data_IF_990627350349
#
_entry.id   IF_990627350349
#
_cell.length_a   1.000
_cell.length_b   1.000
_cell.length_c   1.000
_cell.angle_alpha   90.00
_cell.angle_beta   90.00
_cell.angle_gamma   90.00
#
_symmetry.space_group_name_H-M   'P 1'
#
loop_
_entity.id
_entity.type
_entity.pdbx_description
1 polymer ?
#
# COMPACT_ATOMS: atom_id res chain seq x y z
N UNK A 1 -12.22 24.93 -4.60
CA UNK A 1 -11.29 23.74 -4.27
C UNK A 1 -12.31 22.39 -4.29
N UNK A 2 -11.59 21.51 -5.19
CA UNK A 2 -12.46 19.92 -5.30
C UNK A 2 -12.96 19.60 -4.18
N UNK A 3 -14.15 18.88 -3.83
CA UNK A 3 -13.80 18.42 -2.47
C UNK A 3 -13.69 16.69 -2.56
N UNK A 4 -13.00 16.15 -2.23
CA UNK A 4 -12.14 14.88 -2.31
C UNK A 4 -13.12 13.94 -1.69
N UNK A 5 -14.02 14.19 -0.95
CA UNK A 5 -14.83 13.12 -0.36
C UNK A 5 -16.35 13.52 -0.86
N UNK A 6 -16.59 13.65 -1.69
CA UNK A 6 -18.12 13.87 -2.44
C UNK A 6 -17.28 13.16 -4.12
N UNK A 7 -18.48 12.21 -4.19
CA UNK A 7 -18.64 11.84 -5.96
C UNK A 7 -18.68 12.74 -6.75
N UNK A 8 -18.36 13.23 -7.92
CA UNK A 8 -18.50 14.59 -8.83
C UNK A 8 -18.46 13.64 -10.12
N UNK A 9 -18.54 11.92 -10.43
CA UNK A 9 -18.69 11.73 -11.53
C UNK A 9 -19.65 10.88 -11.97
N UNK A 10 -20.46 10.28 -13.05
CA UNK A 10 -21.26 9.40 -13.28
C UNK A 10 -20.71 7.94 -13.05
N UNK A 11 -21.40 6.96 -12.29
CA UNK A 11 -21.66 5.60 -11.78
C UNK A 11 -20.35 4.75 -13.43
N UNK A 12 -19.74 4.24 -12.86
CA UNK A 12 -19.02 3.25 -14.10
C UNK A 12 -19.95 1.99 -13.96
N UNK A 13 -20.21 1.31 -15.16
CA UNK A 13 -21.15 0.38 -15.42
C UNK A 13 -20.25 -0.74 -16.44
N UNK A 14 -20.55 -2.18 -16.09
CA UNK A 14 -19.40 -3.19 -16.94
C UNK A 14 -20.54 -4.60 -16.79
N UNK A 15 -20.05 -5.08 -17.85
CA UNK A 15 -21.00 -6.60 -17.59
C UNK A 15 -20.61 -7.32 -17.10
N UNK A 16 -18.74 -7.10 -16.95
CA UNK A 16 -17.92 -8.25 -17.06
C UNK A 16 -16.93 -8.40 -15.60
N UNK A 17 -16.44 -6.71 -15.52
CA UNK A 17 -15.29 -6.84 -14.17
C UNK A 17 -15.78 -5.01 -14.16
N UNK A 18 -14.93 -5.46 -12.57
CA UNK A 18 -15.31 -3.22 -12.06
C UNK A 18 -14.14 -3.42 -11.14
N UNK A 19 -13.35 -2.56 -11.53
CA UNK A 19 -12.46 -1.99 -10.09
C UNK A 19 -12.67 -0.65 -9.96
N UNK A 20 -12.33 -0.24 -8.20
CA UNK A 20 -12.95 0.67 -7.76
C UNK A 20 -11.91 1.21 -6.32
N UNK A 21 -10.67 2.13 -6.62
CA UNK A 21 -9.98 2.10 -5.90
C UNK A 21 -9.53 4.03 -6.03
N UNK A 22 -9.05 4.01 -4.65
CA UNK A 22 -8.80 5.51 -4.78
C UNK A 22 -7.50 6.06 -5.78
N UNK A 23 -7.18 5.62 -6.35
CA UNK A 23 -5.85 5.83 -7.22
C UNK A 23 -6.21 5.42 -8.52
N UNK A 24 -6.82 6.62 -9.52
CA UNK A 24 -7.05 6.17 -11.04
C UNK A 24 -5.89 4.91 -11.26
N UNK A 25 -4.52 5.33 -11.56
CA UNK A 25 -3.76 3.95 -11.99
C UNK A 25 -3.49 2.62 -10.90
N UNK A 26 -3.89 2.65 -10.07
CA UNK A 26 -4.45 1.68 -9.37
C UNK A 26 -5.62 0.65 -10.06
N UNK A 27 -6.88 1.57 -10.16
CA UNK A 27 -7.60 0.39 -10.92
C UNK A 27 -7.42 0.33 -12.55
N UNK A 28 -6.59 1.12 -12.67
CA UNK A 28 -5.78 0.56 -14.21
C UNK A 28 -5.26 -0.58 -14.21
N UNK A 29 -4.65 -0.64 -13.42
CA UNK A 29 -3.45 -1.94 -12.80
C UNK A 29 -4.54 -3.38 -12.60
N UNK A 30 -5.79 -2.98 -11.91
CA UNK A 30 -6.79 -3.79 -11.49
C UNK A 30 -7.26 -4.40 -12.92
N UNK A 31 -7.63 -3.31 -13.87
CA UNK A 31 -8.23 -4.04 -14.73
C UNK A 31 -7.08 -4.64 -15.58
N UNK A 32 -6.20 -3.63 -16.13
CA UNK A 32 -4.80 -4.95 -16.96
C UNK A 32 -4.55 -5.85 -16.43
N UNK A 33 -4.84 -6.58 -14.91
CA UNK A 33 -4.72 -7.43 -14.39
C UNK A 33 -5.73 -8.98 -14.65
N UNK A 34 -7.07 -8.33 -14.56
CA UNK A 34 -8.14 -9.00 -15.39
C UNK A 34 -8.11 -9.35 -16.93
N UNK A 35 -7.28 -8.30 -17.52
CA UNK A 35 -7.56 -8.63 -18.64
C UNK A 35 -6.34 -9.66 -19.14
N UNK A 36 -5.77 -9.49 -18.54
CA UNK A 36 -4.37 -11.01 -18.70
C UNK A 36 -4.49 -11.89 -17.93
N UNK A 37 -5.96 -12.28 -17.77
CA UNK A 37 -6.16 -13.35 -17.23
C UNK A 37 -6.05 -13.43 -15.87
N UNK A 38 -5.88 -12.92 -14.87
CA UNK A 38 -6.12 -12.71 -13.71
C UNK A 38 -7.31 -12.64 -12.45
N UNK A 39 -7.56 -13.23 -11.80
CA UNK A 39 -9.04 -13.17 -11.14
C UNK A 39 -9.06 -11.44 -10.45
N UNK A 40 -10.28 -11.84 -9.37
CA UNK A 40 -10.39 -10.19 -8.24
C UNK A 40 -9.32 -10.72 -7.97
N UNK A 41 -8.60 -11.55 -6.94
CA UNK A 41 -7.60 -11.28 -6.04
C UNK A 41 -6.39 -11.00 -6.73
N UNK A 42 -6.26 -11.52 -7.53
CA UNK A 42 -5.00 -10.75 -8.46
C UNK A 42 -4.90 -9.39 -8.48
N UNK A 43 -6.31 -9.33 -9.29
CA UNK A 43 -6.03 -7.55 -9.40
C UNK A 43 -6.35 -6.79 -8.29
N UNK A 44 -6.79 -7.28 -6.96
CA UNK A 44 -6.91 -6.24 -5.76
C UNK A 44 -5.78 -6.25 -5.11
N UNK A 45 -4.65 -7.26 -5.04
CA UNK A 45 -3.25 -7.11 -4.50
C UNK A 45 -2.49 -6.31 -5.51
N UNK A 46 -2.49 -6.53 -6.90
CA UNK A 46 -1.64 -5.41 -7.77
C UNK A 46 -2.10 -4.07 -7.56
N UNK A 47 -3.50 -4.15 -7.52
CA UNK A 47 -4.08 -2.28 -7.50
C UNK A 47 -3.41 -2.03 -5.57
N UNK A 48 -3.37 -2.69 -4.75
CA UNK A 48 -3.10 -2.57 -3.27
C UNK A 48 -1.17 -2.09 -3.59
N UNK A 49 -0.77 -2.82 -3.97
CA UNK A 49 0.61 -3.13 -4.36
C UNK A 49 0.75 -1.50 -4.64
N UNK A 50 0.13 -1.24 -6.08
CA UNK A 50 0.21 0.19 -6.56
C UNK A 50 -0.17 1.37 -5.98
N UNK A 51 -1.28 1.32 -5.06
CA UNK A 51 -1.24 2.38 -4.46
C UNK A 51 -0.24 2.56 -3.09
N UNK A 52 0.70 1.42 -2.64
CA UNK A 52 1.94 1.18 -1.49
C UNK A 52 2.70 2.34 -2.13
N UNK A 53 2.55 2.63 -3.38
CA UNK A 53 3.95 3.28 -4.45
C UNK A 53 3.14 4.71 -4.36
N UNK A 54 2.08 4.82 -5.08
CA UNK A 54 1.56 6.32 -5.73
C UNK A 54 0.44 6.78 -5.11
N UNK A 55 0.58 6.45 -3.84
CA UNK A 55 -0.49 7.18 -2.47
C UNK A 55 0.12 6.87 -0.83
N UNK A 56 1.50 7.31 -0.80
CA UNK A 56 2.36 7.08 -0.06
C UNK A 56 1.92 7.82 2.07
N UNK A 57 0.65 8.71 1.67
CA UNK A 57 0.45 8.91 2.28
C UNK A 57 -1.08 8.32 3.38
N UNK A 58 -1.51 7.35 2.45
CA UNK A 58 -2.41 6.35 3.04
C UNK A 58 -2.16 4.94 2.95
N UNK A 59 -1.34 4.61 2.00
CA UNK A 59 -0.98 3.05 2.21
C UNK A 59 0.59 2.73 1.90
N UNK A 60 1.02 1.63 2.95
CA UNK A 60 2.85 1.21 2.49
C UNK A 60 2.89 -0.30 3.04
N UNK A 61 3.60 -1.11 1.92
CA UNK A 61 4.17 -2.41 2.59
C UNK A 61 4.45 -2.39 4.50
N UNK A 62 4.30 -1.32 4.68
CA UNK A 62 5.13 -1.04 6.23
C UNK A 62 3.41 -1.16 7.04
N UNK A 63 2.56 -1.35 6.70
CA UNK A 63 0.92 -1.26 6.91
C UNK A 63 0.69 -2.44 7.13
N UNK A 64 -0.77 -2.63 7.58
CA UNK A 64 -1.54 -3.99 7.74
C UNK A 64 -2.63 -4.21 6.27
N UNK A 65 -2.97 -5.44 6.22
CA UNK A 65 -3.92 -5.56 4.98
C UNK A 65 -5.72 -5.98 5.46
N UNK A 66 -6.44 -5.90 5.21
CA UNK A 66 -7.85 -6.12 5.52
C UNK A 66 -8.66 -7.03 4.65
N UNK A 67 -9.25 -7.99 3.98
CA UNK A 67 -10.23 -8.19 2.93
C UNK A 67 -11.11 -8.97 3.11
N UNK A 68 -12.18 -8.62 2.58
CA UNK A 68 -13.63 -9.55 2.44
C UNK A 68 -13.49 -9.98 0.74
N UNK A 69 -13.35 -11.86 0.70
CA UNK A 69 -13.28 -12.10 -0.50
C UNK A 69 -14.82 -13.16 -0.41
N UNK A 70 -15.61 -12.80 -1.32
CA UNK A 70 -16.05 -13.85 -2.00
C UNK A 70 -16.19 -14.30 -3.24
N UNK A 71 -15.54 -15.84 -3.56
CA UNK A 71 -15.53 -16.73 -4.59
C UNK A 71 -17.18 -16.50 -5.47
N UNK A 72 -16.40 -16.94 -6.78
CA UNK A 72 -17.33 -16.56 -7.89
C UNK A 72 -18.41 -17.70 -7.60
N UNK A 73 -19.44 -16.95 -8.11
CA UNK A 73 -20.94 -18.33 -7.77
C UNK A 73 -21.16 -17.67 -5.87
N UNK A 74 -20.41 -17.67 -5.29
CA UNK A 74 -20.93 -17.83 -3.98
C UNK A 74 -21.18 -16.78 -3.02
N UNK A 75 -21.94 -17.04 -1.89
CA UNK A 75 -22.47 -15.94 -1.37
C UNK A 75 -21.48 -16.22 0.31
N UNK A 76 -20.78 -17.11 0.22
CA UNK A 76 -20.02 -17.14 1.08
C UNK A 76 -18.77 -16.01 1.46
N UNK A 77 -18.83 -15.00 2.39
CA UNK A 77 -17.72 -14.34 2.44
C UNK A 77 -16.55 -14.81 3.37
N UNK A 78 -15.68 -14.77 3.01
CA UNK A 78 -14.63 -14.89 3.55
C UNK A 78 -13.29 -13.36 4.38
N UNK A 79 -13.23 -13.63 5.20
CA UNK A 79 -12.87 -12.35 6.01
C UNK A 79 -10.92 -12.92 6.01
N UNK A 80 -10.62 -12.44 5.55
CA UNK A 80 -8.91 -12.14 6.37
C UNK A 80 -8.52 -10.86 6.88
N UNK A 81 -7.98 -11.24 8.09
CA UNK A 81 -7.27 -9.82 9.02
C UNK A 81 -6.06 -10.37 8.76
N UNK A 82 -5.10 -9.40 8.32
CA UNK A 82 -4.08 -9.18 7.47
C UNK A 82 -3.00 -8.07 8.82
N UNK A 83 -4.12 -8.08 10.21
CA UNK A 83 -3.33 -6.86 11.20
C UNK A 83 -2.08 -7.25 12.04
N UNK A 84 -1.15 -6.35 12.04
CA UNK A 84 0.00 -6.59 12.67
C UNK A 84 -0.14 -6.84 13.94
N UNK A 85 0.64 -7.71 14.71
CA UNK A 85 0.85 -8.05 16.20
C UNK A 85 1.87 -6.60 16.54
N UNK A 86 1.32 -6.43 18.35
CA UNK A 86 2.14 -5.18 19.48
C UNK A 86 3.91 -6.17 18.75
N UNK A 87 4.59 -5.33 18.49
CA UNK A 87 5.99 -5.91 19.11
C UNK A 87 6.29 -6.26 20.67
N UNK A 88 6.95 -7.87 20.81
CA UNK A 88 7.16 -8.66 21.94
C UNK A 88 7.61 -7.56 23.00
N UNK A 89 8.97 -6.80 22.74
CA UNK A 89 9.20 -6.34 23.43
C UNK A 89 8.66 -5.04 24.27
N UNK A 90 7.67 -4.68 23.18
CA UNK A 90 6.51 -3.51 24.06
C UNK A 90 5.49 -3.70 24.83
N UNK A 91 6.00 -3.69 26.06
CA UNK A 91 5.04 -4.19 27.51
C UNK A 91 4.82 -3.11 28.21
N UNK A 92 3.45 -3.29 28.95
CA UNK A 92 3.06 -2.07 30.10
C UNK A 92 4.46 -1.52 30.68
N UNK A 93 4.90 -2.37 31.28
CA UNK A 93 6.16 -2.17 32.02
C UNK A 93 7.09 -0.92 31.37
N UNK A 94 6.65 -0.99 30.09
CA UNK A 94 7.83 -0.31 28.97
C UNK A 94 7.85 0.69 29.03
N UNK A 95 6.16 0.81 29.07
CA UNK A 95 5.80 2.76 29.60
C UNK A 95 5.74 3.17 30.62
N UNK A 96 5.91 2.56 31.54
CA UNK A 96 5.47 2.90 33.37
C UNK A 96 7.51 3.28 33.26
N UNK A 97 8.55 2.52 32.46
CA UNK A 97 9.93 3.10 32.43
C UNK A 97 9.95 4.31 31.50
N UNK A 98 9.37 4.19 30.70
CA UNK A 98 9.16 5.58 29.75
C UNK A 98 8.66 7.09 30.60
N UNK A 99 7.68 7.01 31.39
CA UNK A 99 6.64 7.94 32.04
C UNK A 99 5.95 7.87 31.07
N UNK A 100 5.45 7.19 30.10
CA UNK A 100 4.02 7.19 29.54
C UNK A 100 3.20 6.92 29.66
N UNK A 101 1.97 7.34 29.48
CA UNK A 101 0.50 7.52 29.74
C UNK A 101 -0.27 6.69 28.50
N UNK A 102 0.13 6.95 27.37
CA UNK A 102 -0.46 7.05 26.06
C UNK A 102 0.54 6.66 25.04
N UNK A 103 0.04 5.74 23.84
CA UNK A 103 1.11 5.69 23.00
C UNK A 103 1.09 7.26 21.82
N UNK A 104 2.11 7.80 21.77
CA UNK A 104 2.46 9.32 21.11
C UNK A 104 2.38 8.60 19.83
N UNK A 105 1.86 9.27 18.40
CA UNK A 105 1.49 8.78 17.76
C UNK A 105 2.46 8.87 16.77
N UNK A 106 3.86 9.70 16.90
CA UNK A 106 4.82 9.77 15.69
C UNK A 106 6.37 8.96 16.89
N UNK A 107 5.64 7.74 18.35
CA UNK A 107 6.09 6.90 18.27
C UNK A 107 6.57 5.62 17.75
N UNK A 108 7.91 4.95 17.57
CA UNK A 108 7.97 3.51 17.36
C UNK A 108 6.89 2.80 18.20
N UNK A 109 6.12 3.04 19.51
CA UNK A 109 5.57 2.51 19.55
C UNK A 109 4.17 2.20 19.26
N UNK A 110 3.94 3.57 18.28
CA UNK A 110 2.38 3.17 17.60
C UNK A 110 2.71 2.12 16.27
N UNK A 111 4.12 1.67 16.42
CA UNK A 111 4.08 0.81 15.31
C UNK A 111 3.95 -0.49 15.31
N UNK A 112 2.99 -1.36 14.78
CA UNK A 112 2.92 -2.95 15.10
C UNK A 112 3.55 -3.85 13.87
N UNK A 113 3.65 -4.71 13.98
CA UNK A 113 4.08 -5.52 12.64
C UNK A 113 3.92 -5.83 11.65
N UNK A 114 4.10 -5.24 10.66
CA UNK A 114 3.04 -5.12 9.24
C UNK A 114 2.67 -6.23 8.60
N UNK A 115 1.65 -6.12 8.55
CA UNK A 115 0.62 -7.30 8.44
C UNK A 115 0.76 -7.45 6.83
N UNK A 116 0.42 -6.68 6.12
CA UNK A 116 0.16 -6.34 4.54
C UNK A 116 0.81 -7.39 3.56
N UNK A 117 2.23 -7.71 3.76
CA UNK A 117 3.03 -8.71 2.74
C UNK A 117 2.40 -10.24 3.20
N UNK A 118 2.49 -9.96 4.75
CA UNK A 118 1.70 -11.71 4.61
C UNK A 118 -0.02 -11.75 4.30
N UNK A 119 -0.69 -10.94 4.30
CA UNK A 119 -1.73 -10.98 3.50
C UNK A 119 -1.37 -11.06 2.41
N UNK A 120 -1.33 -10.62 1.56
CA UNK A 120 -0.78 -10.59 -0.07
C UNK A 120 -0.61 -11.93 -0.22
N UNK A 121 0.55 -12.23 0.06
CA UNK A 121 1.43 -13.69 -0.10
C UNK A 121 0.29 -14.80 0.15
N UNK A 122 -0.33 -14.61 1.66
CA UNK A 122 -1.50 -15.75 1.66
C UNK A 122 -2.69 -15.59 1.03
N UNK A 123 -3.15 -14.68 0.53
CA UNK A 123 -4.57 -14.45 -0.33
C UNK A 123 -4.01 -14.81 -1.70
N UNK A 124 -3.10 -14.59 -1.92
CA UNK A 124 -2.45 -15.26 -3.26
C UNK A 124 -2.16 -16.49 -3.48
N UNK A 125 -1.86 -17.20 -2.40
CA UNK A 125 -1.64 -18.38 -2.16
C UNK A 125 -2.32 -18.89 -2.54
N UNK A 126 -3.65 -18.97 -1.40
CA UNK A 126 -5.06 -19.07 -1.35
C UNK A 126 -6.15 -19.08 -2.40
N UNK A 127 -5.74 -18.26 -3.34
CA UNK A 127 -6.95 -17.64 -4.10
C UNK A 127 -6.14 -17.02 -5.37
N UNK A 128 -5.00 -16.39 -5.51
CA UNK A 128 -4.33 -16.11 -7.06
C UNK A 128 -4.41 -16.90 -8.37
N UNK A 129 -4.48 -16.50 -9.62
CA UNK A 129 -4.30 -16.96 -10.81
C UNK A 129 -2.65 -17.18 -11.61
N UNK A 130 -2.41 -15.77 -11.62
CA UNK A 130 -1.52 -15.49 -12.14
C UNK A 130 -0.03 -15.68 -11.44
N UNK A 131 1.45 -15.77 -11.46
CA UNK A 131 2.26 -15.98 -10.83
C UNK A 131 2.47 -14.66 -9.83
N UNK A 132 2.88 -14.29 -8.84
CA UNK A 132 2.94 -13.23 -7.97
C UNK A 132 3.90 -12.25 -8.51
N UNK A 133 5.05 -12.67 -9.23
CA UNK A 133 5.98 -11.67 -9.74
C UNK A 133 4.88 -10.70 -10.71
N UNK A 134 4.11 -11.80 -11.61
CA UNK A 134 3.46 -10.61 -12.62
C UNK A 134 2.36 -9.68 -11.91
N UNK A 135 1.57 -10.47 -10.95
CA UNK A 135 1.04 -9.43 -9.75
C UNK A 135 1.43 -8.56 -9.38
N UNK A 136 3.09 -8.00 -8.72
CA UNK A 136 3.29 -6.92 -8.32
C UNK A 136 4.54 -6.55 -9.38
N UNK A 137 4.64 -6.60 -10.62
CA UNK A 137 5.68 -5.66 -11.16
C UNK A 137 5.08 -4.89 -11.84
N UNK A 138 3.31 -4.15 -11.86
CA UNK A 138 3.05 -2.98 -11.95
C UNK A 138 3.60 -2.12 -10.66
N UNK A 139 3.82 -2.44 -9.71
CA UNK A 139 4.32 -1.30 -8.83
C UNK A 139 5.28 -1.33 -8.19
N UNK A 140 6.29 -2.21 -8.66
CA UNK A 140 7.82 -2.19 -9.06
C UNK A 140 8.34 -1.40 -10.18
N UNK A 141 7.35 -1.21 -11.31
CA UNK A 141 7.63 -0.20 -12.26
C UNK A 141 6.88 0.98 -11.78
N UNK A 142 6.01 1.10 -11.00
CA UNK A 142 6.14 2.19 -10.53
C UNK A 142 7.04 3.16 -9.97
N UNK A 143 6.86 2.25 -9.00
CA UNK A 143 8.45 3.25 -7.93
C UNK A 143 9.72 3.05 -8.63
N UNK A 144 10.41 2.21 -9.65
CA UNK A 144 11.47 2.86 -10.48
C UNK A 144 11.16 3.06 -11.38
N UNK A 145 10.35 3.62 -12.32
CA UNK A 145 10.21 4.48 -13.59
C UNK A 145 9.81 5.36 -13.25
N UNK A 146 8.54 5.95 -11.66
CA UNK A 146 8.48 7.13 -11.14
C UNK A 146 7.00 7.07 -11.71
N UNK A 147 5.97 7.98 -11.31
CA UNK A 147 4.04 8.35 -11.12
C UNK A 147 4.19 9.68 -10.98
N UNK A 148 3.50 10.44 -11.67
CA UNK A 148 2.56 12.03 -11.63
C UNK A 148 1.83 12.06 -10.37
N UNK A 149 2.23 12.88 -9.47
CA UNK A 149 1.80 13.45 -8.39
C UNK A 149 0.30 13.53 -8.81
N UNK A 150 -0.61 12.85 -8.12
CA UNK A 150 -2.43 12.62 -8.46
C UNK A 150 -2.73 14.05 -7.01
N UNK A 151 -3.80 14.71 -8.11
CA UNK A 151 -4.14 15.77 -6.90
C UNK A 151 -4.57 15.31 -5.20
N UNK A 152 -5.43 14.50 -5.00
CA UNK A 152 -5.48 13.64 -4.26
C UNK A 152 -4.45 13.67 -3.40
N UNK A 153 -3.54 13.03 -3.58
CA UNK A 153 -1.90 12.50 -3.37
C UNK A 153 -1.31 13.64 -2.85
N UNK A 154 -1.15 15.14 -3.73
CA UNK A 154 -0.13 16.26 -3.38
C UNK A 154 -1.26 17.10 -2.04
N UNK A 155 -2.45 17.10 -1.96
CA UNK A 155 -3.24 17.67 -0.86
C UNK A 155 -2.95 16.85 -0.30
N UNK A 156 -2.87 15.72 0.17
CA UNK A 156 -2.64 14.97 1.47
C UNK A 156 -1.00 15.06 2.14
N UNK A 157 -0.01 14.83 0.98
CA UNK A 157 1.50 15.16 0.97
C UNK A 157 1.72 16.32 1.35
N UNK A 158 1.00 17.54 1.01
CA UNK A 158 1.57 18.93 1.42
C UNK A 158 0.83 19.24 3.15
N UNK A 159 -0.16 18.63 3.60
CA UNK A 159 -0.24 18.51 4.80
C UNK A 159 0.70 17.65 6.04
N UNK A 160 1.48 16.80 5.57
CA UNK A 160 2.56 16.64 6.32
C UNK A 160 4.11 16.60 6.31
N UNK A 161 4.00 18.16 5.38
CA UNK A 161 5.41 18.55 4.95
C UNK A 161 6.47 18.42 6.15
N UNK A 162 5.53 19.32 7.01
CA UNK A 162 6.78 19.42 8.45
C UNK A 162 7.11 18.25 9.04
N UNK A 163 5.79 16.96 8.89
CA UNK A 163 6.53 15.96 9.71
C UNK A 163 7.45 14.81 8.95
N UNK A 164 7.17 15.13 7.51
CA UNK A 164 8.14 14.56 6.69
C UNK A 164 9.48 15.25 6.98
N UNK A 165 9.61 16.68 7.08
CA UNK A 165 11.18 17.28 7.19
C UNK A 165 11.48 17.10 8.48
N UNK A 166 10.93 16.46 9.55
CA UNK A 166 11.57 16.37 10.84
C UNK A 166 12.22 15.16 10.88
N UNK A 167 12.22 14.72 9.77
CA UNK A 167 13.11 12.69 9.77
C UNK A 167 14.34 12.91 8.45
N UNK A 168 15.17 12.65 8.61
CA UNK A 168 15.80 13.09 7.62
C UNK A 168 15.98 11.98 5.87
N UNK A 169 15.35 10.58 6.49
CA UNK A 169 15.06 9.70 5.51
C UNK A 169 14.23 9.98 4.98
N UNK A 170 12.73 10.29 5.64
CA UNK A 170 11.42 10.75 4.86
C UNK A 170 11.68 12.07 4.13
N UNK A 171 12.77 13.31 4.71
CA UNK A 171 12.47 14.28 4.25
C UNK A 171 13.48 13.87 2.54
N UNK A 172 14.34 13.10 2.53
CA UNK A 172 14.92 12.46 1.12
C UNK A 172 14.48 11.72 0.24
N UNK A 173 13.07 11.06 0.75
CA UNK A 173 12.55 10.20 -0.44
C UNK A 173 11.56 10.81 -0.60
N UNK A 174 11.02 11.96 0.37
CA UNK A 174 9.24 12.41 -0.11
C UNK A 174 9.24 13.70 0.08
N UNK A 175 10.50 14.62 0.20
CA UNK A 175 10.67 15.83 -0.04
C UNK A 175 11.79 15.98 -1.09
N UNK A 176 11.51 15.81 -2.35
CA UNK A 176 12.70 15.81 -3.24
C UNK A 176 12.67 17.72 -3.57
N UNK A 177 13.86 17.79 -3.29
CA UNK A 177 14.05 19.29 -3.30
C UNK A 177 13.38 20.51 -2.23
N UNK A 178 12.85 20.22 -1.07
CA UNK A 178 12.90 20.32 0.45
C UNK A 178 11.62 20.35 0.42
N UNK A 179 10.88 20.01 -0.78
CA UNK A 179 9.16 20.52 -0.62
C UNK A 179 8.24 19.34 -0.85
N UNK A 180 7.31 19.16 -0.88
CA UNK A 180 6.15 18.29 -0.89
C UNK A 180 5.88 18.18 -3.04
N UNK A 181 5.99 16.93 -3.55
CA UNK A 181 6.29 17.37 -4.98
C UNK A 181 4.47 18.16 -5.46
N UNK A 182 4.62 18.39 -6.14
CA UNK A 182 3.03 19.18 -6.98
C UNK A 182 2.64 18.35 -7.79
N UNK A 183 1.46 18.42 -8.19
CA UNK A 183 0.98 18.15 -9.08
C UNK A 183 1.20 18.05 -10.28
N UNK A 184 1.67 16.74 -10.97
CA UNK A 184 1.92 16.50 -12.40
C UNK A 184 3.39 15.98 -12.45
N UNK A 185 4.39 16.18 -11.15
CA UNK A 185 5.75 16.36 -10.92
C UNK A 185 6.00 15.05 -10.72
N UNK A 186 6.55 14.13 -11.20
CA UNK A 186 7.20 13.01 -11.44
C UNK A 186 8.00 12.60 -10.21
N UNK A 187 7.52 11.72 -8.88
CA UNK A 187 8.31 10.74 -7.93
C UNK A 187 8.58 9.49 -8.46
N UNK A 188 9.84 9.24 -7.96
CA UNK A 188 10.48 7.85 -8.23
C UNK A 188 10.51 7.19 -6.66
N UNK A 189 10.36 6.14 -6.58
CA UNK A 189 11.09 5.15 -4.83
C UNK A 189 12.39 3.55 -5.24
N UNK A 190 12.95 3.86 -6.03
CA UNK A 190 13.88 2.99 -6.10
C UNK A 190 14.07 1.95 -5.21
N UNK A 191 14.26 2.50 -3.77
CA UNK A 191 14.37 1.42 -3.02
C UNK A 191 13.66 0.52 -2.36
N UNK A 192 12.20 1.22 -2.89
CA UNK A 192 10.76 0.35 -2.96
C UNK A 192 10.74 -0.63 -3.57
N UNK A 193 11.39 0.06 -4.70
CA UNK A 193 11.25 -0.82 -6.26
C UNK A 193 12.08 -2.00 -5.66
N UNK A 194 13.57 -2.15 -5.34
CA UNK A 194 14.18 -3.39 -4.95
C UNK A 194 13.53 -4.46 -3.84
N UNK A 195 12.78 -3.67 -2.74
CA UNK A 195 12.00 -4.68 -1.63
C UNK A 195 11.14 -5.27 -2.93
N UNK A 196 9.93 -4.65 -3.33
CA UNK A 196 9.50 -5.34 -4.14
C UNK A 196 9.90 -5.96 -4.83
N UNK A 197 10.55 -5.94 -5.97
CA UNK A 197 11.09 -7.20 -6.54
C UNK A 197 11.67 -8.29 -5.29
N UNK A 198 12.62 -7.75 -5.00
CA UNK A 198 12.58 -9.26 -3.03
C UNK A 198 11.39 -9.67 -2.91
N UNK A 199 10.58 -9.17 -2.65
CA UNK A 199 8.92 -9.73 -1.81
C UNK A 199 8.49 -10.24 -3.64
N UNK A 200 8.44 -10.23 -4.85
CA UNK A 200 8.09 -10.98 -6.01
C UNK A 200 8.96 -12.08 -6.30
N UNK A 201 10.45 -12.25 -5.90
CA UNK A 201 11.17 -13.50 -6.14
C UNK A 201 10.80 -14.19 -5.02
N UNK A 202 10.77 -13.67 -3.54
CA UNK A 202 11.25 -14.53 -2.74
C UNK A 202 9.89 -14.78 -1.67
N UNK A 203 8.77 -13.87 -2.20
CA UNK A 203 7.25 -13.90 -1.45
C UNK A 203 7.95 -13.30 0.22
N UNK A 204 6.64 -14.26 0.86
CA UNK A 204 6.63 -13.50 2.34
C UNK A 204 8.42 -13.33 3.23
N UNK A 205 9.09 -14.30 2.55
CA UNK A 205 10.56 -14.45 2.99
C UNK A 205 11.21 -13.15 3.23
N UNK A 206 11.54 -12.39 2.17
CA UNK A 206 12.09 -11.24 2.15
C UNK A 206 11.71 -10.23 2.63
N UNK A 207 10.38 -10.25 3.15
CA UNK A 207 9.65 -8.89 3.96
C UNK A 207 9.82 -9.57 5.48
N UNK A 208 9.91 -10.48 6.11
CA UNK A 208 9.56 -10.62 7.44
C UNK A 208 11.27 -11.40 8.27
N UNK A 209 12.46 -12.09 7.27
CA UNK A 209 13.21 -13.02 7.45
C UNK A 209 14.20 -12.23 6.51
N UNK A 210 14.05 -11.24 5.74
CA UNK A 210 15.15 -10.99 4.74
C UNK A 210 15.84 -9.55 5.22
N UNK A 211 16.39 -8.63 4.59
CA UNK A 211 17.28 -7.42 4.86
C UNK A 211 16.38 -6.14 4.79
N UNK A 212 15.08 -6.25 4.66
CA UNK A 212 13.84 -5.35 4.77
C UNK A 212 13.99 -4.79 6.43
#
# INVERSE_FOLDING_TARGET
>A
MRNFEKPTRSAAVSINAMAATSHPSATLTALRIMEAGGNAMDAAIAACAVQCVVEPGSTGIGGDCFALYAPNGSDRVIAYNGSGRTPAALTADWFDVQGLTEVPRQSPAAVTIPGAIDAWTRLHADHGQLPFADVLAPAIRFAEEGYAIAPRVHRDWSLEQELLAADATAARIFLPGGRAPRIGEVHRQPELAETLKSIAAEGRGAFYKGPV
#
